data_IF_387505643650
#
_entry.id   IF_387505643650
#
_cell.length_a   1.000
_cell.length_b   1.000
_cell.length_c   1.000
_cell.angle_alpha   90.00
_cell.angle_beta   90.00
_cell.angle_gamma   90.00
#
_symmetry.space_group_name_H-M   'P 1'
#
loop_
_entity.id
_entity.type
_entity.pdbx_description
1 polymer ?
#
# COMPACT_ATOMS: atom_id res chain seq x y z
N UNK A 1 11.01 11.02 -2.27
CA UNK A 1 9.57 11.23 -1.20
C UNK A 1 9.04 11.02 -0.64
N UNK A 2 8.98 11.52 0.03
CA UNK A 2 8.29 10.75 1.29
C UNK A 2 6.43 11.20 2.12
N UNK A 3 6.07 10.40 2.38
CA UNK A 3 4.53 10.38 2.83
C UNK A 3 4.76 10.00 4.29
N UNK A 4 3.42 10.57 4.96
CA UNK A 4 3.08 9.85 6.44
C UNK A 4 2.35 9.24 6.12
N UNK A 5 1.73 8.14 7.01
CA UNK A 5 0.33 7.58 6.79
C UNK A 5 -0.39 8.45 6.96
N UNK A 6 -0.72 9.66 7.64
CA UNK A 6 -1.22 10.49 7.47
C UNK A 6 -2.25 11.07 6.48
N UNK A 7 -0.98 11.55 5.51
CA UNK A 7 -1.04 12.07 4.37
C UNK A 7 -1.79 11.42 3.02
N UNK A 8 -1.56 9.86 3.45
CA UNK A 8 -1.39 8.77 2.11
C UNK A 8 -3.22 8.83 2.86
N UNK A 9 -3.54 8.33 4.17
CA UNK A 9 -4.96 8.39 4.57
C UNK A 9 -5.50 9.43 3.85
N UNK A 10 -5.56 10.86 3.85
CA UNK A 10 -6.25 11.99 3.35
C UNK A 10 -6.14 11.86 1.84
N UNK A 11 -5.15 11.20 0.74
CA UNK A 11 -5.31 10.91 0.18
C UNK A 11 -6.61 10.03 -0.61
N UNK A 12 -6.22 9.34 0.03
CA UNK A 12 -7.33 7.97 -0.45
C UNK A 12 -8.30 8.08 0.42
N UNK A 13 -8.76 9.30 1.43
CA UNK A 13 -10.34 9.58 1.92
C UNK A 13 -9.82 7.72 2.84
N UNK A 14 -9.02 7.29 3.53
CA UNK A 14 -8.70 6.39 4.44
C UNK A 14 -8.62 6.54 5.58
N UNK A 15 -8.76 5.52 6.57
CA UNK A 15 -8.80 5.78 8.72
C UNK A 15 -7.30 5.07 8.46
N UNK A 16 -6.48 6.01 9.54
CA UNK A 16 -5.70 5.06 10.16
C UNK A 16 -5.43 4.57 11.02
N UNK A 17 -4.85 3.35 11.18
CA UNK A 17 -5.08 2.33 12.38
C UNK A 17 -3.31 2.42 13.12
N UNK A 18 -3.20 2.88 14.13
CA UNK A 18 -2.00 2.61 14.85
C UNK A 18 -1.04 4.27 14.55
N UNK A 19 -0.10 4.62 14.27
CA UNK A 19 0.97 5.57 13.95
C UNK A 19 0.78 6.25 12.72
N UNK A 20 -0.19 7.25 13.12
CA UNK A 20 -0.32 8.15 11.60
C UNK A 20 1.11 9.04 10.97
N UNK A 21 2.02 9.02 12.16
CA UNK A 21 2.97 9.68 12.21
C UNK A 21 4.53 9.14 10.91
N UNK A 22 4.10 7.77 10.90
CA UNK A 22 4.95 7.01 10.21
C UNK A 22 5.45 7.64 8.36
N UNK A 23 6.29 7.24 8.46
CA UNK A 23 6.63 7.92 7.01
C UNK A 23 7.41 6.48 6.09
N UNK A 24 7.12 6.66 4.70
CA UNK A 24 7.31 5.62 3.63
C UNK A 24 7.79 6.76 2.76
N UNK A 25 8.81 5.82 2.12
CA UNK A 25 9.45 6.65 0.92
C UNK A 25 9.23 5.57 -0.19
N UNK A 26 8.56 4.20 -0.63
CA UNK A 26 8.90 3.43 -1.62
C UNK A 26 7.95 2.35 -0.93
N UNK A 27 7.27 1.60 -2.26
CA UNK A 27 6.32 0.63 -1.94
C UNK A 27 7.10 -0.88 -2.30
N UNK A 28 6.18 -1.66 -1.64
CA UNK A 28 6.90 -3.10 -1.68
C UNK A 28 5.68 -3.96 -1.74
N UNK A 29 6.01 -5.47 -2.15
CA UNK A 29 5.01 -6.48 -2.06
C UNK A 29 4.82 -7.04 -0.46
N UNK A 30 3.94 -7.41 -0.20
CA UNK A 30 3.55 -7.93 1.12
C UNK A 30 4.17 -8.94 2.14
N UNK A 31 4.84 -10.41 0.89
CA UNK A 31 5.37 -11.03 1.29
C UNK A 31 7.14 -10.83 1.13
N UNK A 32 7.18 -9.60 0.54
CA UNK A 32 8.96 -9.11 0.55
C UNK A 32 8.91 -8.10 0.60
N UNK A 33 8.72 -7.26 2.28
CA UNK A 33 8.14 -6.21 2.46
C UNK A 33 9.64 -5.87 2.76
N UNK A 34 9.45 -4.36 3.19
CA UNK A 34 11.06 -3.56 3.49
C UNK A 34 10.88 -2.35 4.61
N UNK A 35 11.46 -1.99 5.76
CA UNK A 35 11.07 -1.25 6.29
C UNK A 35 11.17 0.87 5.14
N UNK A 36 10.22 1.02 6.34
CA UNK A 36 9.67 2.53 5.58
C UNK A 36 9.50 2.19 4.34
N UNK A 37 8.50 1.37 3.88
CA UNK A 37 7.69 1.12 2.93
C UNK A 37 6.44 0.69 3.11
N UNK A 38 5.38 1.17 2.01
CA UNK A 38 3.84 0.89 1.86
C UNK A 38 3.45 -0.02 1.45
N UNK A 39 2.65 -1.06 1.71
CA UNK A 39 2.59 -2.27 0.91
C UNK A 39 0.49 -2.18 0.86
N UNK A 40 0.15 -3.14 -0.35
CA UNK A 40 -0.78 -2.90 -0.13
C UNK A 40 -1.60 -4.87 0.00
N UNK A 41 -2.88 -5.15 0.90
CA UNK A 41 -3.17 -5.90 0.88
C UNK A 41 -5.05 -5.90 0.23
N UNK A 42 -4.84 -6.16 -0.88
CA UNK A 42 -5.81 -6.30 -2.01
C UNK A 42 -6.64 -7.77 -2.22
N UNK A 43 -5.98 -8.72 -1.82
CA UNK A 43 -5.88 -9.94 -2.41
C UNK A 43 -5.58 -11.20 -0.86
N UNK A 44 -7.19 -11.61 -0.75
CA UNK A 44 -7.25 -12.26 0.90
C UNK A 44 -5.99 -13.46 0.88
N UNK A 45 -5.57 -13.57 -0.43
CA UNK A 45 -4.72 -15.01 -0.07
C UNK A 45 -3.55 -14.78 0.32
N UNK A 46 -3.01 -13.63 0.43
CA UNK A 46 -1.48 -13.10 1.27
C UNK A 46 -2.08 -12.58 2.62
N UNK A 47 -3.05 -12.72 3.51
CA UNK A 47 -3.40 -11.97 4.52
C UNK A 47 -2.48 -12.81 5.49
N UNK A 48 -1.77 -13.76 5.51
CA UNK A 48 -1.28 -13.84 6.18
C UNK A 48 0.17 -13.24 6.23
N UNK A 49 0.74 -12.78 5.37
CA UNK A 49 1.73 -11.91 5.30
C UNK A 49 1.82 -10.93 6.12
N UNK A 50 0.65 -9.91 6.35
CA UNK A 50 0.60 -8.98 7.56
C UNK A 50 0.97 -9.44 8.72
N UNK A 51 1.51 -10.29 9.20
CA UNK A 51 1.54 -10.51 10.64
C UNK A 51 3.09 -10.64 10.93
N UNK A 52 3.85 -10.47 9.67
CA UNK A 52 5.13 -10.78 9.41
C UNK A 52 5.94 -9.56 8.36
N UNK A 53 4.78 -9.01 7.75
CA UNK A 53 5.54 -7.72 6.92
C UNK A 53 6.63 -6.89 7.46
N UNK A 54 7.58 -6.22 6.97
CA UNK A 54 8.37 -5.14 7.90
C UNK A 54 8.32 -4.18 7.33
N UNK A 55 7.15 -3.79 6.25
CA UNK A 55 6.49 -2.73 5.93
C UNK A 55 5.97 -1.68 6.96
N UNK A 56 5.72 -0.33 6.68
CA UNK A 56 5.82 0.88 7.88
C UNK A 56 4.37 0.93 7.85
N UNK A 57 3.70 0.80 6.43
CA UNK A 57 2.22 0.99 6.13
C UNK A 57 1.97 0.00 5.56
N UNK A 58 0.38 -0.60 5.74
CA UNK A 58 -0.61 -1.78 5.05
C UNK A 58 -1.70 -1.05 4.52
N UNK A 59 -2.02 -0.62 3.50
CA UNK A 59 -3.29 -0.46 3.00
C UNK A 59 -3.86 -1.57 2.95
N UNK A 60 -5.25 -1.63 3.46
CA UNK A 60 -6.22 -2.90 3.49
C UNK A 60 -7.33 -2.36 3.70
N UNK A 61 -8.62 -3.42 2.94
CA UNK A 61 -10.33 -3.17 2.94
C UNK A 61 -10.55 -2.92 4.65
N UNK A 62 -11.47 -1.95 4.36
CA UNK A 62 -12.15 -2.08 5.69
C UNK A 62 -12.51 -3.10 6.38
N UNK A 63 -12.87 -4.17 5.78
CA UNK A 63 -13.62 -5.17 6.18
C UNK A 63 -12.66 -6.09 7.15
N UNK A 64 -11.18 -6.14 6.87
CA UNK A 64 -10.01 -6.84 7.21
C UNK A 64 -9.92 -6.48 8.62
N UNK A 65 -9.77 -8.10 9.33
CA UNK A 65 -9.51 -7.88 10.73
C UNK A 65 -8.64 -8.77 10.93
N UNK A 66 -7.33 -8.16 11.61
CA UNK A 66 -6.59 -8.64 12.22
C UNK A 66 -6.54 -9.75 13.27
N UNK A 67 -6.33 -10.99 12.89
CA UNK A 67 -6.24 -12.41 14.52
C UNK A 67 -5.58 -11.79 16.07
N UNK A 68 -4.09 -11.24 15.45
CA UNK A 68 -3.32 -10.94 16.72
C UNK A 68 -3.02 -9.31 16.16
N UNK A 69 -2.39 -8.85 17.34
CA UNK A 69 -2.05 -7.53 17.08
C UNK A 69 -0.50 -7.35 15.74
N UNK A 70 -0.44 -6.26 15.39
CA UNK A 70 0.35 -6.27 14.21
C UNK A 70 1.19 -5.13 14.52
N UNK A 71 2.34 -5.11 13.97
CA UNK A 71 3.57 -4.03 14.64
C UNK A 71 3.60 -3.04 13.35
N UNK A 72 2.62 -3.19 12.46
CA UNK A 72 2.95 -1.75 10.97
C UNK A 72 1.48 -0.85 11.50
N UNK A 73 1.63 0.18 10.67
CA UNK A 73 0.47 0.80 10.87
C UNK A 73 -0.47 0.80 9.41
N UNK A 74 -1.63 0.53 9.66
CA UNK A 74 -3.02 0.32 8.98
C UNK A 74 -3.34 1.55 8.37
N UNK A 75 -3.58 1.36 7.11
CA UNK A 75 -4.37 2.31 6.57
C UNK A 75 -5.98 1.54 5.58
N UNK A 76 -7.31 1.90 6.62
CA UNK A 76 -8.36 1.29 5.99
C UNK A 76 -9.21 1.84 5.23
N UNK A 77 -9.36 1.10 4.11
CA UNK A 77 -10.20 2.11 2.41
C UNK A 77 -11.22 1.47 2.48
N UNK A 78 -11.99 1.66 1.27
CA UNK A 78 -13.59 0.73 0.71
C UNK A 78 -12.68 0.06 0.18
N UNK A 79 -11.48 0.30 -0.90
CA UNK A 79 -11.22 -0.80 -1.87
C UNK A 79 -9.81 -0.66 -2.32
N UNK A 80 -8.68 -1.79 -1.02
CA UNK A 80 -7.41 -1.71 -1.71
C UNK A 80 -6.64 -1.42 -2.82
N UNK A 81 -7.93 -2.69 -3.82
CA UNK A 81 -6.86 -2.28 -5.36
C UNK A 81 -7.28 -0.52 -5.95
N UNK A 82 -8.48 -0.21 -5.24
CA UNK A 82 -8.87 1.31 -6.58
C UNK A 82 -7.40 2.38 -5.30
N UNK A 83 -7.93 2.11 -4.13
CA UNK A 83 -6.92 3.17 -3.54
C UNK A 83 -5.43 3.41 -3.98
N UNK A 84 -4.93 2.03 -4.39
CA UNK A 84 -3.67 1.91 -5.27
C UNK A 84 -3.76 2.16 -6.35
N UNK A 85 -4.81 2.49 -7.26
CA UNK A 85 -4.86 2.76 -8.68
C UNK A 85 -4.49 4.64 -8.25
N UNK A 86 -5.69 4.89 -7.44
CA UNK A 86 -5.66 6.29 -6.87
C UNK A 86 -4.01 7.28 -6.60
N UNK A 87 -3.64 6.49 -6.08
CA UNK A 87 -2.37 6.73 -5.31
C UNK A 87 -1.19 6.86 -6.14
N UNK A 88 -1.22 5.96 -7.42
CA UNK A 88 -0.64 5.47 -8.55
C UNK A 88 -0.85 6.79 -9.33
N UNK A 89 -1.65 7.15 -9.30
CA UNK A 89 -2.20 8.46 -10.68
C UNK A 89 -0.97 9.77 -9.94
N UNK A 90 -1.54 9.72 -8.75
CA UNK A 90 -1.13 11.01 -7.68
C UNK A 90 0.54 10.63 -8.02
N UNK A 91 0.93 9.94 -7.56
CA UNK A 91 2.60 9.45 -7.70
C UNK A 91 3.05 9.68 -9.03
N UNK A 92 2.29 9.44 -10.23
CA UNK A 92 2.71 10.08 -11.32
C UNK A 92 2.56 11.34 -11.83
N UNK A 93 1.96 12.18 -11.54
CA UNK A 93 1.68 13.90 -11.48
C UNK A 93 2.96 14.51 -10.24
N UNK A 94 3.31 13.53 -9.62
CA UNK A 94 4.70 14.24 -8.77
C UNK A 94 6.05 13.74 -9.76
N UNK A 95 5.78 12.47 -10.19
CA UNK A 95 7.39 11.57 -11.43
C UNK A 95 6.74 11.58 -12.38
N UNK A 96 7.72 12.61 -13.26
CA UNK A 96 7.16 12.29 -14.66
C UNK A 96 7.83 11.07 -15.07
N UNK A 97 8.50 10.04 -15.02
CA UNK A 97 8.82 8.95 -15.23
C UNK A 97 7.75 7.75 -14.94
N UNK A 98 6.05 7.94 -15.38
CA UNK A 98 5.32 7.29 -15.07
C UNK A 98 5.33 5.73 -15.49
N UNK A 99 6.19 5.34 -16.82
CA UNK A 99 6.34 4.49 -17.35
C UNK A 99 7.03 2.71 -15.86
N UNK A 100 8.03 3.57 -15.40
CA UNK A 100 8.73 2.72 -14.16
C UNK A 100 7.85 2.60 -12.90
N UNK A 101 7.05 3.71 -12.82
CA UNK A 101 6.25 3.54 -11.49
C UNK A 101 4.99 2.71 -11.55
N UNK A 102 4.74 2.33 -13.17
CA UNK A 102 3.38 1.83 -13.36
C UNK A 102 3.99 0.25 -13.17
N UNK A 103 4.89 -0.16 -14.26
CA UNK A 103 5.57 -0.83 -14.17
C UNK A 103 6.20 -2.11 -12.68
N UNK A 104 6.19 -0.75 -11.74
CA UNK A 104 6.64 -1.30 -10.60
C UNK A 104 5.73 -1.97 -9.55
N UNK A 105 4.72 -0.90 -9.94
CA UNK A 105 3.31 -1.27 -9.05
C UNK A 105 2.49 -2.57 -9.11
N UNK A 106 2.54 -2.70 -10.87
CA UNK A 106 2.06 -4.46 -11.35
C UNK A 106 3.10 -5.57 -10.87
N UNK A 107 3.84 -5.34 -10.82
CA UNK A 107 5.15 -6.40 -10.15
C UNK A 107 4.88 -6.81 -8.86
N UNK A 108 4.64 -5.91 -8.28
CA UNK A 108 4.06 -5.70 -6.84
C UNK A 108 2.63 -6.26 -6.35
N UNK A 109 1.72 -6.17 -7.60
CA UNK A 109 0.78 -7.26 -7.28
C UNK A 109 0.23 -8.51 -7.77
N UNK A 110 1.61 -8.72 -8.72
CA UNK A 110 1.72 -9.77 -9.38
C UNK A 110 1.17 -9.93 -10.53
N UNK A 111 0.84 -8.80 -11.36
CA UNK A 111 -0.22 -8.79 -12.35
C UNK A 111 0.54 -7.93 -13.52
N UNK A 112 0.50 -9.12 -14.65
CA UNK A 112 1.12 -8.30 -16.06
C UNK A 112 0.50 -6.97 -16.72
N UNK A 113 1.62 -6.41 -16.69
CA UNK A 113 1.06 -4.96 -18.01
C UNK A 113 -0.09 -5.42 -18.42
N UNK A 114 0.20 -6.25 -19.74
CA UNK A 114 -1.01 -6.94 -20.09
C UNK A 114 -2.28 -7.04 -19.66
N UNK A 115 -2.27 -7.50 -18.51
CA UNK A 115 -4.05 -7.77 -17.68
C UNK A 115 -4.64 -6.15 -17.27
N UNK A 116 -3.78 -4.86 -17.36
CA UNK A 116 -3.82 -4.17 -16.57
C UNK A 116 -4.82 -3.30 -17.19
N UNK A 117 -4.43 -3.13 -18.93
CA UNK A 117 -4.89 -2.28 -20.33
C UNK A 117 -6.12 -2.58 -20.74
#
# INVERSE_FOLDING_TARGET
>A
MEFSANDIATLLNGEVEGDGTVVVGNISKIDQSQPNTLSFLSNMAYAKFIYTTTASIVIVNKEFKAETPLSCTLIRVDDAYSALAKLLEFYAKFKRNMRITLLTLFLILGKSVESAI
#
